data_IF_915141689753
#
_entry.id   IF_915141689753
#
_cell.length_a   1.000
_cell.length_b   1.000
_cell.length_c   1.000
_cell.angle_alpha   90.00
_cell.angle_beta   90.00
_cell.angle_gamma   90.00
#
_symmetry.space_group_name_H-M   'P 1'
#
loop_
_entity.id
_entity.type
_entity.pdbx_description
1 polymer ?
#
# COMPACT_ATOMS: atom_id res chain seq x y z
N UNK A 1 3.22 2.15 -18.89
CA UNK A 1 3.60 2.23 -17.47
C UNK A 1 2.28 1.92 -16.70
N UNK A 2 2.26 0.54 -16.30
CA UNK A 2 0.75 0.17 -15.18
C UNK A 2 -0.02 1.17 -14.13
N UNK A 3 -0.95 1.50 -14.43
CA UNK A 3 -1.65 2.33 -13.63
C UNK A 3 -1.18 2.49 -12.17
N UNK A 4 -1.11 0.66 -11.53
CA UNK A 4 -0.77 0.20 -10.45
C UNK A 4 0.44 0.48 -10.03
N UNK A 5 1.78 0.52 -10.30
CA UNK A 5 2.83 1.31 -10.35
C UNK A 5 3.01 2.45 -9.86
N UNK A 6 2.57 3.61 -10.25
CA UNK A 6 1.87 4.62 -10.17
C UNK A 6 1.70 4.92 -8.26
N UNK A 7 0.69 4.16 -8.27
CA UNK A 7 -0.30 3.73 -7.47
C UNK A 7 0.77 3.56 -6.02
N UNK A 8 1.49 2.35 -6.13
CA UNK A 8 2.08 1.65 -5.46
C UNK A 8 3.30 2.96 -5.00
N UNK A 9 3.79 3.48 -6.03
CA UNK A 9 5.06 4.39 -5.51
C UNK A 9 4.22 5.55 -4.53
N UNK A 10 3.33 5.65 -5.15
CA UNK A 10 2.76 7.07 -4.37
C UNK A 10 2.54 6.31 -2.61
N UNK A 11 1.80 5.47 -2.99
CA UNK A 11 1.80 4.98 -1.29
C UNK A 11 2.88 4.43 -0.60
N UNK A 12 3.77 3.65 -1.56
CA UNK A 12 5.16 3.21 -0.77
C UNK A 12 6.30 5.12 -0.15
N UNK A 13 5.74 5.77 -1.02
CA UNK A 13 5.86 7.41 -0.75
C UNK A 13 5.46 7.75 1.01
N UNK A 14 3.76 7.51 0.74
CA UNK A 14 3.32 8.15 2.13
C UNK A 14 3.31 6.98 3.48
N UNK A 15 3.63 5.67 3.37
CA UNK A 15 4.27 5.06 4.25
C UNK A 15 5.41 5.66 4.36
N UNK A 16 6.63 5.60 4.42
CA UNK A 16 7.57 6.47 4.37
C UNK A 16 7.49 7.68 5.11
N UNK A 17 6.94 8.80 4.54
CA UNK A 17 6.23 9.92 5.34
C UNK A 17 5.94 9.81 6.83
N UNK A 18 4.91 8.79 6.71
CA UNK A 18 4.15 8.40 7.75
C UNK A 18 5.33 7.46 8.79
N UNK A 19 6.51 6.77 8.39
CA UNK A 19 7.41 6.18 9.29
C UNK A 19 6.61 4.78 9.36
N UNK A 20 6.03 4.37 8.52
CA UNK A 20 5.41 3.13 9.22
C UNK A 20 5.44 1.68 8.06
N UNK A 21 6.81 1.92 7.12
CA UNK A 21 6.76 1.01 6.14
C UNK A 21 6.94 -0.21 6.00
N UNK A 22 7.84 -0.70 7.50
CA UNK A 22 8.22 -1.92 8.04
C UNK A 22 7.26 -2.43 8.56
N UNK A 23 6.06 -1.90 9.31
CA UNK A 23 5.06 -2.38 10.05
C UNK A 23 4.06 -2.79 9.10
N UNK A 24 4.35 -1.60 8.03
CA UNK A 24 2.91 -2.00 6.75
C UNK A 24 2.93 -3.28 6.06
N UNK A 25 4.25 -3.70 5.76
CA UNK A 25 4.90 -5.20 5.67
C UNK A 25 4.40 -6.37 6.35
N UNK A 26 4.51 -6.47 8.09
CA UNK A 26 4.34 -7.16 8.28
C UNK A 26 2.74 -7.44 8.92
N UNK A 27 1.93 -6.10 8.89
CA UNK A 27 0.31 -6.28 8.76
C UNK A 27 -0.13 -6.77 7.33
N UNK A 28 0.79 -6.38 6.67
CA UNK A 28 0.04 -7.06 5.12
C UNK A 28 0.18 -8.45 4.48
N UNK A 29 1.40 -8.93 5.81
CA UNK A 29 1.46 -10.77 5.73
C UNK A 29 0.60 -11.40 6.46
N UNK A 30 0.27 -10.61 7.69
CA UNK A 30 -0.72 -11.55 8.60
C UNK A 30 -1.96 -11.42 7.33
N UNK A 31 -2.51 -12.92 7.66
CA UNK A 31 -3.67 -13.49 6.90
C UNK A 31 -5.12 -12.66 6.71
N UNK A 32 -5.25 -12.22 5.77
CA UNK A 32 -6.66 -11.92 4.70
C UNK A 32 -7.34 -10.77 5.48
N UNK A 33 -7.88 -11.01 6.96
CA UNK A 33 -8.94 -10.22 7.60
C UNK A 33 -8.23 -8.89 7.63
N UNK A 34 -7.10 -8.44 7.94
CA UNK A 34 -6.84 -7.40 7.95
C UNK A 34 -6.58 -7.06 7.03
N UNK A 35 -6.49 -7.27 5.97
CA UNK A 35 -6.15 -6.32 4.49
C UNK A 35 -7.62 -6.19 4.09
N UNK A 36 -8.91 -6.83 4.46
CA UNK A 36 -9.97 -6.64 4.14
C UNK A 36 -10.53 -5.40 5.22
N UNK A 37 -10.23 -5.38 6.10
CA UNK A 37 -10.50 -4.44 7.00
C UNK A 37 -9.64 -3.14 6.97
N UNK A 38 -8.43 -3.34 6.49
CA UNK A 38 -7.81 -1.59 6.16
C UNK A 38 -8.54 -1.13 4.51
N UNK A 39 -9.14 -2.31 3.93
CA UNK A 39 -9.77 -1.75 2.78
C UNK A 39 -10.88 -0.95 2.76
N UNK A 40 -11.71 -1.26 4.08
CA UNK A 40 -12.68 -0.63 4.40
C UNK A 40 -12.37 0.80 5.09
N UNK A 41 -11.37 0.71 6.22
CA UNK A 41 -10.96 1.56 6.10
C UNK A 41 -10.22 2.79 5.51
N UNK A 42 -9.83 2.84 4.31
CA UNK A 42 -9.57 3.20 3.07
C UNK A 42 -10.48 3.87 2.70
N UNK A 43 -11.54 3.13 1.80
CA UNK A 43 -12.53 3.48 1.60
C UNK A 43 -13.88 4.89 1.98
N UNK A 44 -13.92 4.62 3.51
CA UNK A 44 -14.18 4.75 4.36
C UNK A 44 -13.24 6.68 4.79
N UNK A 45 -12.07 6.64 4.39
CA UNK A 45 -11.05 7.55 4.77
C UNK A 45 -10.96 8.08 3.31
N UNK A 46 -11.28 8.15 2.57
CA UNK A 46 -11.19 8.51 1.14
C UNK A 46 -11.56 10.44 1.05
N UNK A 47 -13.10 10.53 1.72
CA UNK A 47 -13.03 12.28 2.33
C UNK A 47 -11.77 13.13 2.76
N UNK A 48 -11.38 12.36 3.78
CA UNK A 48 -10.27 12.68 4.97
C UNK A 48 -9.33 13.27 4.30
N UNK A 49 -8.22 12.05 3.60
CA UNK A 49 -7.56 11.67 2.84
C UNK A 49 -7.63 12.31 1.35
N UNK A 50 -8.34 12.37 0.70
CA UNK A 50 -8.14 13.41 -0.87
C UNK A 50 -7.34 14.26 -1.11
N UNK A 51 -6.85 15.40 0.39
CA UNK A 51 -6.25 16.20 -0.05
C UNK A 51 -4.53 15.58 0.10
N UNK A 52 -3.98 15.02 0.10
CA UNK A 52 -2.93 13.79 0.31
C UNK A 52 -2.79 13.40 -0.41
N UNK A 53 -3.72 12.00 -0.74
CA UNK A 53 -4.25 11.16 -1.27
C UNK A 53 -4.92 11.08 -2.21
N UNK A 54 -5.11 11.06 -4.39
CA UNK A 54 -6.23 11.19 -4.58
C UNK A 54 -6.96 9.68 -4.29
N UNK A 55 -8.59 10.27 -4.48
CA UNK A 55 -9.61 9.36 -4.23
C UNK A 55 -9.48 7.52 -4.87
N UNK A 56 -9.02 7.80 -6.54
CA UNK A 56 -8.38 6.93 -7.10
C UNK A 56 -7.39 5.93 -6.74
N UNK A 57 -6.49 6.64 -6.09
CA UNK A 57 -5.25 5.77 -6.22
C UNK A 57 -5.17 5.10 -4.69
N UNK A 58 -6.69 5.69 -3.46
CA UNK A 58 -7.11 5.37 -2.06
C UNK A 58 -8.12 4.12 -2.61
N UNK A 59 -8.69 3.88 -3.53
CA UNK A 59 -9.38 2.96 -4.37
C UNK A 59 -9.03 1.90 -5.08
N UNK A 60 -8.13 2.11 -6.04
CA UNK A 60 -7.10 1.24 -6.28
C UNK A 60 -6.37 0.26 -4.87
N UNK A 61 -5.78 0.97 -4.15
CA UNK A 61 -5.03 0.50 -3.01
C UNK A 61 -5.63 -0.52 -2.03
N UNK A 62 -7.36 0.23 -1.82
CA UNK A 62 -8.03 -1.32 -1.23
C UNK A 62 -8.38 -2.41 -2.01
N UNK A 63 -8.41 -2.17 -3.60
CA UNK A 63 -8.63 -3.00 -4.57
C UNK A 63 -7.34 -4.28 -4.23
N UNK A 64 -6.27 -3.55 -4.19
CA UNK A 64 -4.96 -4.42 -4.07
C UNK A 64 -4.82 -5.31 -2.62
N UNK A 65 -5.22 -4.84 -1.13
CA UNK A 65 -5.69 -5.36 0.26
C UNK A 65 -6.88 -6.31 -0.46
N UNK A 66 -8.10 -6.44 -1.24
CA UNK A 66 -8.71 -6.97 -1.48
C UNK A 66 -8.35 -8.09 -1.87
N UNK A 67 -7.26 -8.31 -2.91
CA UNK A 67 -7.19 -9.20 -4.29
C UNK A 67 -5.69 -9.86 -3.42
N UNK A 68 -5.66 -11.22 -2.89
CA UNK A 68 -4.22 -11.62 -2.28
C UNK A 68 -3.20 -11.43 -3.30
N UNK A 69 -3.73 -12.22 -4.48
CA UNK A 69 -2.61 -12.05 -5.56
C UNK A 69 -1.62 -10.71 -5.56
N UNK A 70 -2.37 -9.49 -6.13
CA UNK A 70 -1.52 -8.14 -6.23
C UNK A 70 -1.47 -7.68 -4.46
N UNK A 71 -1.97 -7.98 -3.64
CA UNK A 71 -1.47 -7.77 -1.68
C UNK A 71 0.47 -8.63 -2.17
N UNK A 72 0.29 -9.79 -2.68
CA UNK A 72 1.78 -10.41 -2.86
C UNK A 72 2.54 -9.58 -3.40
N UNK A 73 2.06 -9.13 -4.73
CA UNK A 73 3.07 -8.30 -5.52
C UNK A 73 3.35 -6.91 -4.93
N UNK A 74 2.42 -6.46 -4.48
CA UNK A 74 3.24 -5.35 -3.72
C UNK A 74 3.67 -5.24 -2.41
N UNK A 75 3.35 -6.40 -1.21
CA UNK A 75 4.07 -6.67 -0.24
C UNK A 75 5.83 -6.86 -1.07
N UNK A 76 5.98 -7.77 -1.84
CA UNK A 76 7.56 -7.79 -2.39
C UNK A 76 8.12 -6.76 -3.30
N UNK A 77 7.28 -5.58 -3.66
CA UNK A 77 7.47 -4.51 -4.69
C UNK A 77 7.59 -3.82 -2.85
N UNK A 78 7.26 -3.61 -1.79
CA UNK A 78 7.31 -2.79 -0.79
C UNK A 78 8.85 -3.79 0.15
N UNK A 79 9.04 -4.71 -0.25
CA UNK A 79 10.26 -5.39 0.08
C UNK A 79 12.06 -5.47 -0.91
N UNK A 80 11.24 -5.30 -2.21
CA UNK A 80 12.59 -4.53 -3.17
C UNK A 80 12.33 -2.93 -3.20
N UNK A 81 11.47 -2.44 -2.64
CA UNK A 81 11.81 -1.08 -2.44
C UNK A 81 12.14 -0.42 -1.64
N UNK A 82 13.03 -0.86 -0.65
CA UNK A 82 13.52 -0.66 0.60
C UNK A 82 15.18 -0.61 -0.22
N UNK A 83 15.67 0.71 0.11
CA UNK A 83 17.59 0.71 0.03
C UNK A 83 18.12 0.30 -0.91
N UNK A 84 18.33 1.74 -2.17
CA UNK A 84 19.84 1.89 -3.00
C UNK A 84 20.49 2.24 -1.74
N UNK A 85 20.84 1.28 -1.05
CA UNK A 85 21.86 1.53 -0.01
C UNK A 85 22.00 0.57 1.15
N UNK A 86 23.23 -0.82 -0.07
CA UNK A 86 23.57 -1.61 1.10
C UNK A 86 22.72 -2.73 1.10
N UNK A 87 23.21 -4.32 0.78
CA UNK A 87 24.55 -5.39 0.16
C UNK A 87 24.00 -6.68 -0.62
N UNK A 88 24.41 -7.20 -1.55
CA UNK A 88 25.81 -7.48 -1.63
C UNK A 88 26.06 -7.84 -3.30
#
# INVERSE_FOLDING_TARGET
MNENQSIWINWSRAFRQWGISKGVVSVLEESGSLSLLAAQILYLSQPLLSGVISARSLQAFAQILENPAEKRAFVSFLREAPFSGTSS
#
